data_IF_246224459662
#
_entry.id   IF_246224459662
#
_cell.length_a   1.000
_cell.length_b   1.000
_cell.length_c   1.000
_cell.angle_alpha   90.00
_cell.angle_beta   90.00
_cell.angle_gamma   90.00
#
_symmetry.space_group_name_H-M   'P 1'
#
loop_
_entity.id
_entity.type
_entity.pdbx_description
1 polymer ?
#
# COMPACT_ATOMS: atom_id res chain seq x y z
N UNK A 1 7.18 0.40 17.14
CA UNK A 1 7.20 -0.54 16.50
C UNK A 1 7.28 -1.88 17.49
N UNK A 2 8.07 -1.91 18.58
CA UNK A 2 7.65 -3.15 19.54
C UNK A 2 6.80 -3.33 20.30
N UNK A 3 6.16 -1.85 20.44
CA UNK A 3 4.56 -2.16 21.17
C UNK A 3 3.81 -3.33 20.96
N UNK A 4 3.58 -2.78 19.19
CA UNK A 4 2.61 -3.97 18.68
C UNK A 4 3.17 -5.48 18.70
N UNK A 5 4.10 -6.27 19.19
CA UNK A 5 4.13 -7.66 19.82
C UNK A 5 2.63 -8.19 20.79
N UNK A 6 2.37 -9.43 20.00
CA UNK A 6 1.20 -9.89 20.84
C UNK A 6 2.11 -9.78 22.18
N UNK A 7 1.16 -10.01 23.40
CA UNK A 7 1.20 -10.10 24.74
C UNK A 7 1.61 -11.36 25.45
N UNK A 8 0.25 -11.70 24.68
CA UNK A 8 -0.03 -13.13 25.33
C UNK A 8 0.14 -14.38 23.85
N UNK A 9 0.19 -15.33 23.85
CA UNK A 9 0.98 -16.15 22.71
C UNK A 9 -0.02 -17.80 22.82
N UNK A 10 -0.48 -18.29 22.37
CA UNK A 10 -1.44 -19.20 22.47
C UNK A 10 0.42 -20.47 23.07
N UNK A 11 -0.52 -21.84 23.23
CA UNK A 11 0.65 -22.48 23.50
C UNK A 11 1.44 -23.15 22.23
N UNK A 12 2.41 -23.57 22.51
CA UNK A 12 3.74 -24.16 20.88
C UNK A 12 1.98 -25.24 20.60
N UNK A 13 1.59 -26.38 21.05
CA UNK A 13 1.25 -27.19 20.75
C UNK A 13 -0.01 -26.90 19.63
N UNK A 14 -1.14 -25.94 20.68
CA UNK A 14 -1.98 -25.11 19.96
C UNK A 14 -1.28 -24.38 18.36
N UNK A 15 -0.76 -23.84 18.16
CA UNK A 15 0.17 -23.12 17.39
C UNK A 15 0.14 -24.00 15.92
N UNK A 16 1.01 -25.13 16.49
CA UNK A 16 1.06 -26.60 15.39
C UNK A 16 -0.41 -26.71 15.46
N UNK A 17 -0.82 -27.25 16.15
CA UNK A 17 -2.11 -27.56 15.69
C UNK A 17 -3.44 -26.67 14.80
N UNK A 18 -2.90 -25.80 15.00
CA UNK A 18 -3.65 -24.25 13.74
C UNK A 18 -2.99 -24.42 12.47
N UNK A 19 -1.56 -24.57 12.62
CA UNK A 19 -0.33 -24.50 11.42
C UNK A 19 -0.83 -26.08 10.62
N UNK A 20 -1.65 -27.60 11.38
CA UNK A 20 -1.73 -29.02 10.52
C UNK A 20 -0.93 -29.70 11.09
N UNK A 21 -0.29 -29.39 11.88
CA UNK A 21 1.15 -30.35 12.53
C UNK A 21 1.86 -30.89 12.09
N UNK A 22 2.73 -29.88 11.28
CA UNK A 22 3.59 -29.98 10.52
C UNK A 22 4.42 -30.92 10.96
N UNK A 23 5.41 -31.57 10.03
CA UNK A 23 6.53 -32.40 10.30
C UNK A 23 7.47 -31.72 11.48
N UNK A 24 8.47 -32.75 12.35
CA UNK A 24 9.51 -31.71 12.24
C UNK A 24 10.66 -31.12 11.28
N UNK A 25 10.91 -31.99 10.46
CA UNK A 25 11.74 -31.64 9.29
C UNK A 25 11.28 -30.43 8.38
N UNK A 26 9.78 -30.52 8.22
CA UNK A 26 9.13 -28.81 7.37
C UNK A 26 9.51 -27.52 8.18
N UNK A 27 9.57 -27.92 9.59
CA UNK A 27 9.37 -26.77 10.99
C UNK A 27 10.79 -26.45 10.78
N UNK A 28 11.55 -27.46 10.78
CA UNK A 28 13.57 -26.94 10.61
C UNK A 28 13.91 -25.87 9.92
N UNK A 29 13.44 -26.63 8.45
CA UNK A 29 13.45 -25.98 6.73
C UNK A 29 13.06 -24.57 7.15
N UNK A 30 11.90 -24.07 7.46
CA UNK A 30 10.52 -22.75 7.46
C UNK A 30 11.46 -22.28 8.22
N UNK A 31 11.93 -22.48 9.99
CA UNK A 31 12.67 -21.58 11.26
C UNK A 31 13.91 -21.80 10.58
N UNK A 32 14.75 -21.96 9.64
CA UNK A 32 16.02 -22.22 9.59
C UNK A 32 17.09 -22.85 10.56
N UNK A 33 16.09 -24.25 11.21
CA UNK A 33 17.34 -24.77 12.35
C UNK A 33 16.86 -26.71 12.18
N UNK A 34 17.99 -27.11 12.76
CA UNK A 34 18.10 -28.68 12.57
C UNK A 34 17.07 -29.06 13.07
N UNK A 35 16.79 -30.15 12.24
CA UNK A 35 15.16 -31.16 13.00
C UNK A 35 15.72 -31.85 14.35
N UNK A 36 16.85 -31.86 14.84
CA UNK A 36 17.42 -32.37 15.89
C UNK A 36 16.33 -31.01 16.50
N UNK A 37 16.60 -29.78 16.82
CA UNK A 37 16.46 -29.24 17.56
C UNK A 37 14.87 -28.68 17.85
N UNK A 38 14.40 -29.13 16.38
CA UNK A 38 12.65 -28.66 16.57
C UNK A 38 12.19 -30.24 17.23
N UNK A 39 12.87 -31.43 17.05
CA UNK A 39 12.13 -32.11 17.79
C UNK A 39 12.48 -32.33 19.03
N UNK A 40 13.08 -31.78 19.62
CA UNK A 40 13.77 -31.32 21.04
C UNK A 40 12.20 -30.19 21.83
N UNK A 41 12.03 -29.43 20.93
CA UNK A 41 11.07 -28.20 21.31
C UNK A 41 9.84 -29.21 21.15
N UNK A 42 9.09 -29.88 20.79
CA UNK A 42 8.47 -31.21 20.33
C UNK A 42 8.11 -31.77 21.27
N UNK A 43 9.72 -32.63 21.71
CA UNK A 43 9.41 -33.55 23.10
C UNK A 43 8.92 -32.26 24.03
N UNK A 44 10.04 -31.32 24.63
CA UNK A 44 9.64 -30.57 25.78
C UNK A 44 8.14 -29.88 25.70
N UNK A 45 7.64 -29.71 24.75
CA UNK A 45 6.24 -29.04 24.21
C UNK A 45 6.25 -27.50 24.22
N UNK A 46 7.70 -27.28 24.53
CA UNK A 46 8.00 -25.54 23.97
C UNK A 46 8.76 -25.09 23.35
N UNK A 47 8.80 -23.75 22.35
CA UNK A 47 10.09 -23.29 21.88
C UNK A 47 10.23 -22.16 22.13
N UNK A 48 11.41 -21.55 22.00
CA UNK A 48 12.02 -19.79 22.16
C UNK A 48 10.84 -19.05 21.55
N UNK A 49 10.45 -17.90 22.50
CA UNK A 49 9.45 -16.75 22.39
C UNK A 49 10.11 -16.73 20.86
N UNK A 50 11.29 -16.08 20.56
CA UNK A 50 10.69 -15.72 18.77
C UNK A 50 10.60 -17.22 17.63
N UNK A 51 10.53 -17.75 18.43
CA UNK A 51 10.16 -19.52 17.49
C UNK A 51 8.38 -18.98 17.49
N UNK A 52 8.11 -18.93 18.83
CA UNK A 52 6.35 -18.85 18.90
C UNK A 52 5.75 -17.83 18.45
N UNK A 53 6.42 -16.44 17.85
CA UNK A 53 6.23 -15.38 17.54
C UNK A 53 6.24 -15.41 15.84
N UNK A 54 7.36 -16.11 15.09
CA UNK A 54 7.34 -16.31 13.64
C UNK A 54 5.90 -17.31 13.45
N UNK A 55 5.70 -18.25 14.48
CA UNK A 55 4.96 -19.01 14.05
C UNK A 55 3.50 -18.44 14.34
N UNK A 56 3.40 -17.70 15.49
CA UNK A 56 1.68 -17.29 15.12
C UNK A 56 1.84 -16.16 14.35
N UNK A 57 2.39 -15.65 13.78
CA UNK A 57 2.00 -14.70 12.15
C UNK A 57 1.47 -15.10 11.14
N UNK A 58 1.96 -16.98 10.87
CA UNK A 58 1.37 -17.73 10.20
C UNK A 58 0.46 -18.54 10.41
N UNK A 59 -0.12 -18.63 11.38
CA UNK A 59 -1.54 -18.72 11.87
C UNK A 59 -2.98 -18.06 11.86
N UNK A 60 -3.77 -19.11 11.89
CA UNK A 60 -5.18 -17.60 11.27
C UNK A 60 -4.97 -16.36 12.21
N UNK A 61 -4.67 -16.67 13.44
CA UNK A 61 -4.61 -15.58 14.28
C UNK A 61 -4.42 -14.40 14.14
N UNK A 62 -2.89 -15.21 13.20
CA UNK A 62 -1.76 -13.79 13.63
C UNK A 62 -2.00 -13.35 12.06
N UNK A 63 -2.65 -13.75 11.18
CA UNK A 63 -3.32 -13.63 9.84
C UNK A 63 -4.47 -12.07 10.15
N UNK A 64 -5.30 -12.54 10.52
CA UNK A 64 -6.48 -11.88 11.03
C UNK A 64 -5.96 -10.81 11.88
N UNK A 65 -5.46 -10.95 12.97
CA UNK A 65 -4.79 -9.52 13.29
C UNK A 65 -3.85 -8.52 12.53
N UNK A 66 -3.39 -9.33 11.23
CA UNK A 66 -2.83 -8.39 10.26
C UNK A 66 -3.23 -7.33 9.50
N UNK A 67 -4.57 -8.36 9.07
CA UNK A 67 -5.82 -8.00 7.71
C UNK A 67 -6.61 -7.04 8.92
N UNK A 68 -6.64 -6.77 9.91
CA UNK A 68 -7.22 -6.05 10.71
C UNK A 68 -6.69 -4.92 10.57
N UNK A 69 -5.45 -4.51 11.12
CA UNK A 69 -4.31 -3.26 11.66
C UNK A 69 -4.63 -2.61 9.76
N UNK A 70 -4.30 -3.52 8.88
CA UNK A 70 -4.20 -3.14 7.51
C UNK A 70 -5.64 -2.57 7.31
N UNK A 71 -6.63 -3.23 7.05
CA UNK A 71 -8.01 -2.26 6.89
C UNK A 71 -8.47 -1.21 8.20
N UNK A 72 -7.47 -1.42 9.14
CA UNK A 72 -8.00 0.04 9.69
C UNK A 72 -7.27 1.31 9.32
N UNK A 73 -6.09 1.36 8.88
CA UNK A 73 -4.96 1.98 8.60
C UNK A 73 -5.72 2.50 7.41
N UNK A 74 -5.68 1.40 6.06
CA UNK A 74 -6.71 2.06 5.14
C UNK A 74 -7.49 2.98 5.45
N UNK A 75 -8.63 2.70 6.39
CA UNK A 75 -9.99 3.66 6.65
C UNK A 75 -9.17 4.54 7.14
N UNK A 76 -8.50 4.85 8.13
CA UNK A 76 -8.03 6.07 8.87
C UNK A 76 -7.55 6.99 8.02
N UNK A 77 -6.03 6.58 6.49
CA UNK A 77 -5.78 7.14 5.68
C UNK A 77 -7.01 7.70 4.60
N UNK A 78 -8.04 6.56 4.41
CA UNK A 78 -8.65 7.19 3.43
C UNK A 78 -9.49 8.51 3.91
N UNK A 79 -9.60 8.37 5.25
CA UNK A 79 -10.69 9.57 6.02
C UNK A 79 -9.70 10.42 6.19
N UNK A 80 -8.90 10.88 6.48
CA UNK A 80 -7.93 12.01 6.31
C UNK A 80 -7.26 12.28 5.37
N UNK A 81 -7.29 11.45 3.97
CA UNK A 81 -7.14 12.05 2.47
C UNK A 81 -8.76 13.05 1.88
N UNK A 82 -10.29 12.16 2.55
CA UNK A 82 -11.13 13.11 2.21
C UNK A 82 -11.41 14.03 3.26
N UNK A 83 -10.74 14.65 4.49
CA UNK A 83 -10.47 15.55 4.96
C UNK A 83 -9.97 16.79 4.62
N UNK A 84 -8.30 16.26 4.03
CA UNK A 84 -7.75 17.09 3.25
C UNK A 84 -7.74 17.83 1.95
N UNK A 85 -8.93 16.82 1.32
CA UNK A 85 -9.74 17.42 -0.27
C UNK A 85 -10.66 18.14 0.23
N UNK A 86 -11.07 18.22 1.18
CA UNK A 86 -12.74 19.44 1.80
C UNK A 86 -11.92 20.46 2.14
N UNK A 87 -10.68 20.71 3.01
CA UNK A 87 -10.15 21.98 3.53
C UNK A 87 -9.37 22.31 1.99
N UNK A 88 -8.84 21.60 1.57
CA UNK A 88 -8.14 22.26 -0.10
C UNK A 88 -9.61 23.03 -0.88
N UNK A 89 -10.44 22.29 -1.13
CA UNK A 89 -11.60 22.54 -1.70
C UNK A 89 -12.19 23.94 -0.78
N UNK A 90 -12.25 24.15 0.27
CA UNK A 90 -12.72 25.20 1.11
C UNK A 90 -11.52 26.54 1.31
N UNK A 91 -10.25 26.44 0.90
CA UNK A 91 -9.48 27.11 0.74
C UNK A 91 -9.07 27.97 -0.36
N UNK A 92 -9.63 26.81 -1.56
CA UNK A 92 -9.81 27.36 -2.86
C UNK A 92 -10.77 28.04 -3.21
N UNK A 93 -11.85 28.18 -2.81
CA UNK A 93 -12.85 28.86 -3.02
C UNK A 93 -12.47 30.10 -2.13
N UNK A 94 -12.49 30.06 -0.84
CA UNK A 94 -12.03 31.49 0.17
C UNK A 94 -11.32 32.55 -0.60
N UNK A 95 -9.61 31.17 -1.12
CA UNK A 95 -8.74 32.11 -2.58
C UNK A 95 -9.67 32.77 -3.05
N UNK A 96 -10.58 32.05 -3.97
CA UNK A 96 -11.22 32.83 -5.29
C UNK A 96 -11.77 34.03 -4.92
N UNK A 97 -12.36 34.06 -3.96
CA UNK A 97 -13.72 34.96 -3.30
C UNK A 97 -12.38 35.99 -2.91
N UNK A 98 -11.51 35.86 -2.37
CA UNK A 98 -10.77 36.94 -1.94
C UNK A 98 -10.14 37.79 -2.93
N UNK A 99 -9.76 36.91 -3.84
CA UNK A 99 -8.91 37.54 -5.65
C UNK A 99 -10.50 37.92 -6.20
N UNK A 100 -11.40 37.55 -6.53
CA UNK A 100 -12.09 38.59 -6.86
C UNK A 100 -13.05 39.69 -6.00
N UNK A 101 -12.33 39.80 -5.04
CA UNK A 101 -12.69 41.16 -4.42
C UNK A 101 -11.77 42.35 -4.64
N UNK A 102 -10.49 41.38 -4.66
CA UNK A 102 -9.20 43.03 -5.17
C UNK A 102 -9.62 43.16 -7.13
N UNK A 103 -9.78 44.73 -6.89
CA UNK A 103 -9.34 45.59 -7.59
C UNK A 103 -7.72 45.82 -7.40
N UNK A 104 -6.94 44.49 -7.52
CA UNK A 104 -5.36 43.89 -7.69
C UNK A 104 -4.88 45.29 -8.86
N UNK A 105 -5.23 47.09 -8.70
CA UNK A 105 -4.27 47.71 -9.90
C UNK A 105 -2.90 48.08 -9.40
N UNK A 106 -2.08 46.83 -9.11
CA UNK A 106 -0.72 46.68 -8.89
C UNK A 106 0.17 46.28 -9.36
N UNK A 107 0.96 46.16 -10.31
CA UNK A 107 1.78 45.68 -11.53
C UNK A 107 2.43 44.12 -10.91
N UNK A 108 1.79 43.78 -9.63
CA UNK A 108 1.72 42.02 -9.54
C UNK A 108 0.31 41.54 -9.15
N UNK A 109 -0.33 42.25 -10.31
CA UNK A 109 -1.69 41.26 -10.51
C UNK A 109 -1.14 39.83 -10.90
N UNK A 110 -1.84 38.86 -10.42
CA UNK A 110 -1.34 37.05 -11.17
C UNK A 110 -2.42 37.42 -11.83
N UNK A 111 -1.28 37.23 -13.23
CA UNK A 111 -1.91 36.67 -14.61
C UNK A 111 -2.51 35.40 -14.54
N UNK A 112 -3.53 35.09 -14.60
CA UNK A 112 -4.09 33.66 -14.85
C UNK A 112 -4.02 33.39 -16.17
N UNK A 113 -2.99 33.24 -16.60
CA UNK A 113 -3.01 32.41 -18.29
C UNK A 113 -3.65 31.48 -17.84
N UNK A 114 -5.00 31.36 -18.62
CA UNK A 114 -5.38 30.36 -18.43
C UNK A 114 -5.22 29.52 -20.27
N UNK A 115 -4.34 28.29 -19.43
CA UNK A 115 -4.17 27.55 -20.31
C UNK A 115 -5.21 27.05 -21.14
N UNK A 116 -4.89 27.38 -22.64
CA UNK A 116 -5.74 27.43 -23.64
C UNK A 116 -6.50 26.07 -23.72
N UNK A 117 -8.21 26.15 -23.64
CA UNK A 117 -9.09 25.42 -24.23
C UNK A 117 -9.07 25.79 -25.76
N UNK A 118 -8.48 25.47 -26.77
CA UNK A 118 -9.02 25.42 -27.81
C UNK A 118 -10.58 24.96 -27.63
N UNK A 119 -11.04 25.82 -27.98
CA UNK A 119 -12.51 25.53 -28.54
C UNK A 119 -12.56 24.88 -29.53
N UNK A 120 -13.25 23.86 -30.04
CA UNK A 120 -13.29 22.93 -31.60
C UNK A 120 -14.50 24.26 -32.34
N UNK A 121 -13.96 24.28 -33.22
CA UNK A 121 -14.93 25.24 -34.36
C UNK A 121 -15.69 24.64 -34.63
N UNK A 122 -17.46 25.09 -34.63
CA UNK A 122 -18.35 24.60 -35.07
C UNK A 122 -18.56 24.85 -36.25
N UNK A 123 -18.43 23.92 -37.16
CA UNK A 123 -19.00 23.89 -38.58
C UNK A 123 -20.31 23.42 -39.05
N UNK A 124 -21.27 23.86 -37.86
CA UNK A 124 -22.39 23.84 -38.57
C UNK A 124 -23.31 22.88 -39.21
N UNK A 125 -23.03 21.30 -38.70
CA UNK A 125 -23.41 20.22 -39.53
C UNK A 125 -24.43 19.45 -38.49
N UNK A 126 -25.55 19.77 -38.18
CA UNK A 126 -26.30 18.90 -37.39
C UNK A 126 -26.40 17.99 -37.88
N UNK A 127 -26.19 16.71 -37.12
CA UNK A 127 -26.27 15.36 -37.04
C UNK A 127 -26.83 15.04 -35.90
N UNK A 128 -28.02 13.87 -35.15
CA UNK A 128 -28.65 13.80 -34.43
C UNK A 128 -27.91 13.63 -32.85
N UNK A 129 -28.68 13.99 -31.99
CA UNK A 129 -28.51 13.61 -30.72
C UNK A 129 -28.11 12.04 -30.33
N UNK A 130 -27.03 12.27 -29.98
CA UNK A 130 -26.32 11.02 -28.80
C UNK A 130 -26.64 11.63 -27.30
N UNK A 131 -27.61 11.31 -26.32
CA UNK A 131 -27.58 11.11 -24.85
C UNK A 131 -26.27 11.19 -24.44
N UNK A 132 -25.79 12.35 -23.46
CA UNK A 132 -24.90 12.68 -22.65
C UNK A 132 -24.79 11.46 -21.75
N UNK A 133 -24.04 10.55 -21.67
CA UNK A 133 -23.44 9.14 -20.67
C UNK A 133 -23.08 10.08 -19.72
N UNK A 134 -23.63 9.79 -18.07
CA UNK A 134 -23.01 10.02 -17.10
C UNK A 134 -21.78 9.44 -16.71
N UNK A 135 -20.66 10.39 -16.61
CA UNK A 135 -19.27 10.01 -16.37
C UNK A 135 -19.09 8.82 -14.91
N UNK A 136 -19.27 7.85 -15.32
CA UNK A 136 -18.45 6.73 -14.57
C UNK A 136 -18.01 6.98 -13.89
N UNK A 137 -17.44 6.01 -12.19
CA UNK A 137 -16.85 6.12 -11.31
C UNK A 137 -15.04 5.92 -11.59
N UNK A 138 -14.73 7.16 -11.41
CA UNK A 138 -13.25 6.92 -11.64
C UNK A 138 -12.42 5.38 -11.04
N UNK A 139 -12.14 4.65 -12.13
CA UNK A 139 -11.65 3.46 -11.64
C UNK A 139 -10.32 3.56 -10.82
N UNK A 140 -10.01 3.72 -9.50
CA UNK A 140 -9.21 3.42 -8.51
C UNK A 140 -8.79 1.95 -8.61
N UNK A 141 -7.49 2.10 -9.58
CA UNK A 141 -6.87 0.69 -9.92
C UNK A 141 -6.15 0.12 -8.14
N UNK A 142 -6.72 -0.42 -7.42
CA UNK A 142 -6.53 -1.49 -6.35
C UNK A 142 -5.88 -2.19 -7.33
N UNK A 143 -4.64 -2.70 -7.43
CA UNK A 143 -3.40 -4.10 -7.54
C UNK A 143 -3.01 -3.30 -9.03
N UNK A 144 -1.82 -2.15 -8.77
CA UNK A 144 -0.59 -3.10 -9.48
C UNK A 144 0.62 -3.77 -8.66
N UNK A 145 0.54 -4.62 -8.68
CA UNK A 145 2.22 -5.18 -8.15
C UNK A 145 3.15 -4.31 -8.91
N UNK A 146 3.99 -3.03 -8.10
CA UNK A 146 4.69 -2.81 -8.21
C UNK A 146 6.26 -3.83 -8.52
N UNK A 147 6.35 -4.18 -10.41
CA UNK A 147 7.28 -4.84 -10.54
C UNK A 147 8.22 -4.62 -10.52
N UNK A 148 9.49 -4.78 -9.77
CA UNK A 148 10.58 -4.41 -9.34
C UNK A 148 10.97 -4.70 -10.58
N UNK A 149 11.72 -3.98 -11.54
CA UNK A 149 12.57 -4.39 -12.72
C UNK A 149 13.95 -4.04 -12.43
N UNK A 150 14.25 -5.28 -12.36
CA UNK A 150 16.06 -6.08 -12.00
C UNK A 150 16.54 -5.20 -12.65
N UNK A 151 17.39 -3.93 -11.89
CA UNK A 151 18.63 -3.06 -12.78
C UNK A 151 19.39 -3.86 -13.28
N UNK A 152 19.82 -3.95 -14.64
CA UNK A 152 20.54 -4.46 -15.42
C UNK A 152 22.06 -4.14 -14.61
N UNK A 153 23.13 -4.64 -14.23
CA UNK A 153 24.15 -4.37 -13.82
C UNK A 153 24.90 -4.10 -15.02
N UNK A 154 25.63 -3.48 -15.02
CA UNK A 154 27.01 -2.75 -16.14
C UNK A 154 27.71 -3.99 -15.83
N UNK A 155 27.29 -4.86 -17.48
CA UNK A 155 28.32 -5.18 -18.05
C UNK A 155 29.31 -4.89 -18.72
N UNK A 156 30.29 -3.82 -18.95
CA UNK A 156 31.25 -3.33 -19.31
C UNK A 156 32.68 -4.04 -18.25
N UNK A 157 33.40 -4.92 -18.29
CA UNK A 157 34.81 -5.29 -18.39
C UNK A 157 35.10 -6.84 -17.93
N UNK A 158 35.17 -7.24 -19.09
CA UNK A 158 35.95 -8.39 -19.29
C UNK A 158 36.24 -8.93 -20.91
N UNK A 159 37.19 -7.63 -21.36
CA UNK A 159 37.80 -7.73 -22.45
C UNK A 159 39.51 -7.18 -22.28
N UNK A 160 40.20 -7.61 -21.32
CA UNK A 160 41.89 -6.74 -21.39
C UNK A 160 42.27 -7.31 -20.66
N UNK A 161 42.78 -9.23 -20.55
CA UNK A 161 43.81 -9.41 -19.96
C UNK A 161 44.10 -11.44 -20.60
N UNK A 162 44.32 -11.30 -21.72
CA UNK A 162 44.74 -12.37 -22.03
C UNK A 162 45.34 -11.99 -23.56
N UNK A 163 46.40 -11.60 -23.41
CA UNK A 163 47.30 -11.78 -24.41
C UNK A 163 49.18 -11.77 -23.47
#
# INVERSE_FOLDING_TARGET
MLNRLPRQLPAFPDLLADLGNPGSAALGRALGVTDRTVRRWLADGHAPRPVLLALFWVTRWGQSEASCESHNSAVMHAGMVGCLQREIAALRRELARVVSLGEFGCANSPSIEHGGQQEPQDDGRRDGGAEVEPLGPVPVAVGKVIEFLPRRDRQHDTERSRA
#
